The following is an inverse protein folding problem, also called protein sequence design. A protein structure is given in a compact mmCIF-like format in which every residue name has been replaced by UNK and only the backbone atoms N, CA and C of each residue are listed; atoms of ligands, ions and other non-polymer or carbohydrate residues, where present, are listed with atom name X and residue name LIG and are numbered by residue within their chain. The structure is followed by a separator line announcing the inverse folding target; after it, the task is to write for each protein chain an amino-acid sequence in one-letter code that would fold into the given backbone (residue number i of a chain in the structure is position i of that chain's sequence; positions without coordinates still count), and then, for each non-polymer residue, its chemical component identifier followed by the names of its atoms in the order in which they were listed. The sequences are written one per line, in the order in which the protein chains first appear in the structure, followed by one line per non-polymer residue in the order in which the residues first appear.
data_IF_630577216501
#
_entry.id   IF_630577216501
#
_cell.length_a   1.000
_cell.length_b   1.000
_cell.length_c   1.000
_cell.angle_alpha   90.00
_cell.angle_beta   90.00
_cell.angle_gamma   90.00
#
_symmetry.space_group_name_H-M   'P 1'
#
loop_
_entity.id
_entity.type
_entity.pdbx_description
1 polymer ?
#
# COMPACT_ATOMS: atom_id res chain seq x y z
N UNK A 1 41.39 13.23 14.83
CA UNK A 1 40.07 12.51 14.87
C UNK A 1 38.70 12.35 13.96
N UNK A 2 38.18 13.68 13.59
CA UNK A 2 37.06 14.65 13.06
C UNK A 2 37.24 13.64 11.81
N UNK A 3 38.25 13.35 10.95
CA UNK A 3 38.07 12.57 9.48
C UNK A 3 37.24 11.43 9.97
N UNK A 4 37.87 10.70 10.95
CA UNK A 4 36.78 8.89 10.57
C UNK A 4 35.67 9.33 10.84
N UNK A 5 35.06 9.79 11.52
CA UNK A 5 33.73 9.56 11.75
C UNK A 5 32.56 10.26 10.56
N UNK A 6 33.33 11.36 9.69
CA UNK A 6 32.81 11.84 8.31
C UNK A 6 32.67 10.56 7.23
N UNK A 7 34.18 9.99 7.04
CA UNK A 7 34.00 8.89 6.26
C UNK A 7 33.15 7.70 6.44
N UNK A 8 33.18 7.34 8.10
CA UNK A 8 31.95 6.08 8.16
C UNK A 8 30.97 6.66 7.87
N UNK A 9 30.26 8.12 8.10
CA UNK A 9 29.07 8.65 8.12
C UNK A 9 28.35 8.34 6.39
N UNK A 10 29.89 8.51 5.34
CA UNK A 10 29.51 8.63 3.98
C UNK A 10 29.45 6.82 3.47
N UNK A 11 30.47 6.23 4.11
CA UNK A 11 30.14 4.51 3.48
C UNK A 11 28.81 4.13 4.72
N UNK A 12 28.27 4.24 5.40
CA UNK A 12 27.35 3.87 5.99
C UNK A 12 26.10 4.44 5.11
N UNK A 13 25.99 5.43 4.91
CA UNK A 13 24.99 5.93 3.99
C UNK A 13 24.67 5.19 2.47
N UNK A 14 26.24 4.90 2.21
CA UNK A 14 26.06 3.89 0.60
C UNK A 14 25.98 2.58 1.13
N UNK A 15 26.00 1.84 2.12
CA UNK A 15 25.31 0.90 3.01
C UNK A 15 23.80 0.56 2.91
N UNK A 16 23.54 1.69 3.19
CA UNK A 16 21.87 2.39 3.88
C UNK A 16 21.02 2.13 2.11
N UNK A 17 22.02 3.00 1.53
CA UNK A 17 21.33 3.09 -0.29
C UNK A 17 21.26 1.83 -0.80
N UNK A 18 22.29 0.59 -0.86
CA UNK A 18 22.73 -0.54 -0.99
C UNK A 18 21.49 -1.79 -0.78
N UNK A 19 21.54 -1.16 0.99
CA UNK A 19 20.07 -2.10 1.09
C UNK A 19 19.17 -1.37 1.24
N UNK A 20 18.42 0.11 0.77
CA UNK A 20 17.22 0.54 0.10
C UNK A 20 17.03 -0.36 -1.05
N UNK A 21 17.80 -0.70 -2.08
CA UNK A 21 18.05 -1.53 -3.06
C UNK A 21 17.47 -3.12 -3.19
N UNK A 22 18.42 -3.20 -2.22
CA UNK A 22 18.19 -4.92 -2.01
C UNK A 22 16.66 -5.02 -1.17
N UNK A 23 16.59 -4.43 -0.37
CA UNK A 23 14.96 -4.76 0.26
C UNK A 23 13.69 -4.58 -0.77
N UNK A 24 13.66 -3.95 -1.68
CA UNK A 24 12.90 -4.17 -3.04
C UNK A 24 13.06 -5.44 -3.41
N UNK A 25 14.01 -6.41 -3.43
CA UNK A 25 14.20 -7.26 -4.12
C UNK A 25 14.08 -8.47 -2.88
N UNK A 26 14.22 -8.62 -2.07
CA UNK A 26 14.20 -9.72 -1.14
C UNK A 26 12.57 -9.54 -0.90
N UNK A 27 11.44 -8.50 -0.08
CA UNK A 27 10.22 -8.03 -0.24
C UNK A 27 9.69 -7.57 -1.83
N UNK A 28 9.80 -8.10 -2.97
CA UNK A 28 8.90 -7.94 -3.69
C UNK A 28 7.31 -7.59 -2.73
N UNK A 29 6.81 -6.31 -3.32
CA UNK A 29 5.59 -5.85 -3.31
C UNK A 29 4.48 -6.92 -3.55
N UNK A 30 4.72 -7.74 -4.94
CA UNK A 30 3.61 -9.07 -4.91
C UNK A 30 3.79 -10.32 -3.94
N UNK A 31 4.97 -10.07 -3.04
CA UNK A 31 4.54 -11.60 -2.58
C UNK A 31 3.49 -12.05 -1.34
N UNK A 32 2.85 -10.97 -1.11
CA UNK A 32 1.88 -11.81 -0.72
C UNK A 32 0.75 -11.25 -1.18
N UNK A 33 0.29 -10.83 -2.45
CA UNK A 33 -0.71 -9.98 -3.24
C UNK A 33 -1.26 -11.09 -4.38
N UNK A 34 -1.56 -12.27 -4.41
CA UNK A 34 -2.00 -13.06 -5.25
C UNK A 34 -2.94 -12.69 -6.52
N UNK A 35 -2.61 -12.89 -7.67
CA UNK A 35 -4.09 -12.87 -8.60
C UNK A 35 -5.47 -13.28 -8.67
N UNK A 36 -5.26 -14.47 -7.68
CA UNK A 36 -6.62 -14.65 -6.82
C UNK A 36 -7.34 -14.05 -6.01
N UNK A 37 -6.34 -13.06 -5.20
CA UNK A 37 -6.78 -11.56 -4.34
C UNK A 37 -7.73 -10.75 -4.95
N UNK A 38 -6.72 -10.06 -6.01
CA UNK A 38 -6.94 -9.17 -7.61
C UNK A 38 -7.99 -9.46 -7.63
N UNK A 39 -8.45 -10.93 -8.61
CA UNK A 39 -10.23 -11.33 -9.03
C UNK A 39 -11.15 -11.07 -8.32
N UNK A 40 -10.81 -11.62 -6.91
CA UNK A 40 -11.82 -11.33 -5.70
C UNK A 40 -12.13 -9.96 -5.65
N UNK A 41 -11.06 -8.92 -5.12
CA UNK A 41 -11.30 -7.63 -5.04
C UNK A 41 -11.89 -7.20 -5.92
N UNK A 42 -12.13 -7.59 -7.40
CA UNK A 42 -12.61 -7.14 -8.63
C UNK A 42 -14.30 -7.11 -8.61
N UNK A 43 -14.59 -8.97 -8.60
CA UNK A 43 -15.55 -9.73 -8.47
C UNK A 43 -16.78 -8.66 -7.35
N UNK A 44 -16.15 -8.29 -6.04
CA UNK A 44 -16.56 -8.02 -4.84
C UNK A 44 -16.79 -6.65 -5.24
N UNK A 45 -16.25 -5.45 -6.13
CA UNK A 45 -16.65 -4.65 -6.00
C UNK A 45 -17.67 -4.36 -7.03
N UNK A 46 -17.44 -5.37 -8.58
CA UNK A 46 -18.69 -5.59 -9.24
C UNK A 46 -20.23 -6.03 -8.60
N UNK A 47 -19.88 -6.80 -7.27
CA UNK A 47 -20.60 -7.27 -6.89
C UNK A 47 -21.47 -6.14 -6.08
N UNK A 48 -21.02 -5.34 -5.24
CA UNK A 48 -21.07 -4.18 -4.60
C UNK A 48 -21.63 -3.17 -5.29
N UNK A 49 -21.79 -2.77 -7.11
CA UNK A 49 -21.54 -1.76 -7.52
C UNK A 49 -23.65 -2.37 -8.08
N UNK A 50 -23.50 -3.49 -8.62
CA UNK A 50 -24.82 -3.87 -8.88
C UNK A 50 -25.84 -4.13 -7.63
N UNK A 51 -25.41 -4.30 -6.39
CA UNK A 51 -26.16 -4.22 -5.08
C UNK A 51 -26.82 -2.74 -4.94
N UNK A 52 -25.76 -2.12 -5.21
CA UNK A 52 -25.69 -0.69 -4.95
C UNK A 52 -27.16 -0.31 -5.67
N UNK A 53 -26.90 -0.91 -6.84
CA UNK A 53 -28.09 -0.38 -8.20
C UNK A 53 -29.15 -0.83 -7.84
N UNK A 54 -29.12 -2.43 -7.17
CA UNK A 54 -30.36 -2.84 -6.91
C UNK A 54 -30.99 -2.57 -5.93
N UNK A 55 -30.01 -1.40 -4.76
CA UNK A 55 -30.95 -1.07 -3.71
C UNK A 55 -31.53 0.26 -4.04
N UNK A 56 -31.09 0.76 -4.66
CA UNK A 56 -31.42 1.95 -5.19
C UNK A 56 -32.76 2.29 -6.50
N UNK A 57 -32.59 1.37 -6.70
CA UNK A 57 -33.90 1.00 -7.46
C UNK A 57 -35.34 0.09 -6.71
N UNK A 58 -34.70 -0.53 -5.93
CA UNK A 58 -35.75 -1.40 -4.77
C UNK A 58 -36.45 -0.18 -3.65
N UNK A 59 -35.56 0.52 -3.23
CA UNK A 59 -36.16 1.60 -2.61
C UNK A 59 -37.32 2.98 -3.51
N UNK A 60 -36.97 2.71 -4.45
CA UNK A 60 -38.20 3.85 -5.38
C UNK A 60 -39.34 2.74 -5.94
N UNK A 61 -38.83 1.49 -6.03
CA UNK A 61 -39.98 0.79 -6.74
C UNK A 61 -40.27 -0.70 -5.97
N UNK A 62 -41.01 -0.25 -4.69
CA UNK A 62 -41.61 -1.51 -3.81
C UNK A 62 -42.70 -2.18 -4.45
N UNK A 63 -42.58 -2.54 -5.54
CA UNK A 63 -43.51 -3.39 -6.07
C UNK A 63 -43.02 -4.29 -6.97
N UNK A 64 -42.22 -5.02 -6.85
CA UNK A 64 -41.69 -6.10 -7.64
C UNK A 64 -42.46 -7.12 -6.97
N UNK A 65 -43.48 -7.83 -7.22
CA UNK A 65 -43.76 -9.28 -6.85
C UNK A 65 -42.63 -10.41 -8.04
N UNK A 66 -42.28 -10.95 -6.67
CA UNK A 66 -41.37 -11.58 -7.37
C UNK A 66 -39.59 -11.47 -6.76
N UNK A 67 -39.53 -10.07 -6.51
CA UNK A 67 -37.67 -10.24 -6.13
C UNK A 67 -37.51 -10.27 -4.75
N UNK A 68 -36.02 -10.34 -4.42
CA UNK A 68 -35.56 -10.20 -3.04
C UNK A 68 -36.26 -8.75 -2.14
N UNK A 69 -36.17 -9.28 -1.38
CA UNK A 69 -36.75 -8.16 -0.12
C UNK A 69 -35.91 -6.70 -0.47
N UNK A 70 -35.76 -5.50 -0.37
CA UNK A 70 -35.10 -4.40 -0.23
C UNK A 70 -34.13 -4.51 1.03
N UNK A 71 -34.80 -5.14 2.50
CA UNK A 71 -34.23 -5.33 3.54
C UNK A 71 -32.82 -6.48 2.85
N UNK A 72 -32.91 -7.71 2.13
CA UNK A 72 -32.21 -8.77 1.79
C UNK A 72 -31.14 -7.94 1.07
N UNK A 73 -31.43 -7.04 0.14
CA UNK A 73 -30.38 -6.33 -0.49
C UNK A 73 -29.29 -5.41 0.20
N UNK A 74 -30.03 -4.99 1.16
CA UNK A 74 -29.44 -3.75 1.61
C UNK A 74 -28.24 -4.42 2.81
N UNK A 75 -28.85 -5.92 3.46
CA UNK A 75 -27.89 -6.85 4.02
C UNK A 75 -26.70 -7.78 3.28
N UNK A 76 -27.53 -7.94 1.81
CA UNK A 76 -26.26 -8.56 1.39
C UNK A 76 -24.88 -7.14 0.69
N UNK A 77 -25.50 -6.36 0.38
CA UNK A 77 -24.69 -5.03 0.68
C UNK A 77 -23.36 -4.63 1.53
N UNK A 78 -24.07 -4.66 2.64
CA UNK A 78 -23.43 -4.29 4.13
C UNK A 78 -22.40 -5.46 4.04
N UNK A 79 -22.70 -6.54 3.65
CA UNK A 79 -21.62 -8.00 3.81
C UNK A 79 -21.06 -7.72 2.87
N UNK A 80 -20.87 -7.65 1.60
CA UNK A 80 -20.42 -7.85 0.21
C UNK A 80 -19.22 -6.27 0.19
N UNK A 81 -19.68 -4.94 1.28
CA UNK A 81 -18.91 -4.00 1.22
C UNK A 81 -18.03 -3.98 2.51
N UNK A 82 -18.70 -4.56 3.60
CA UNK A 82 -17.57 -4.80 4.30
C UNK A 82 -16.52 -5.93 4.27
N UNK A 83 -16.19 -6.76 3.42
CA UNK A 83 -15.62 -7.68 2.65
C UNK A 83 -14.54 -6.86 1.68
N UNK A 84 -15.00 -6.34 0.89
CA UNK A 84 -14.19 -5.22 -0.03
C UNK A 84 -13.38 -4.17 0.37
N UNK A 85 -14.29 -3.74 2.08
CA UNK A 85 -13.44 -2.66 2.44
C UNK A 85 -12.02 -3.68 3.89
N UNK A 86 -12.67 -4.41 3.75
CA UNK A 86 -11.30 -5.54 4.26
C UNK A 86 -10.14 -5.88 3.86
N UNK A 87 -10.77 -6.27 2.42
CA UNK A 87 -9.49 -6.50 0.93
C UNK A 87 -9.17 -5.61 0.70
N UNK A 88 -9.66 -4.63 0.42
CA UNK A 88 -8.92 -3.43 -0.03
C UNK A 88 -8.26 -2.69 1.68
N UNK A 89 -8.08 -2.82 2.45
CA UNK A 89 -6.96 -2.54 3.45
C UNK A 89 -5.94 -3.63 3.50
N UNK A 90 -6.26 -4.96 3.74
CA UNK A 90 -5.30 -6.05 3.06
C UNK A 90 -4.23 -5.33 1.91
N UNK A 91 -4.88 -5.25 0.49
CA UNK A 91 -4.33 -4.88 -0.19
C UNK A 91 -3.39 -3.53 -0.04
N UNK A 92 -4.07 -2.53 0.66
CA UNK A 92 -3.17 -0.96 1.14
C UNK A 92 -1.96 -1.31 1.93
N UNK A 93 -1.91 -2.01 3.25
CA UNK A 93 -1.26 -1.82 4.14
C UNK A 93 -0.21 -3.05 3.33
N UNK A 94 -0.23 -3.84 2.28
CA UNK A 94 0.69 -4.95 1.87
C UNK A 94 1.31 -4.57 0.55
N UNK A 95 0.61 -3.56 -0.53
CA UNK A 95 1.37 -3.20 -1.60
C UNK A 95 2.32 -1.66 -1.59
N UNK A 96 1.58 -1.30 0.13
CA UNK A 96 2.16 0.25 0.40
C UNK A 96 2.91 0.29 1.14
N UNK A 97 3.34 -0.84 2.39
CA UNK A 97 4.39 -0.78 3.31
C UNK A 97 5.80 -1.26 2.95
N UNK A 98 5.69 -1.88 1.70
CA UNK A 98 7.40 -2.22 0.83
C UNK A 98 7.66 -1.00 0.32
N UNK A 99 6.51 -0.30 -0.40
CA UNK A 99 7.12 0.79 -1.07
C UNK A 99 7.59 2.25 0.09
N UNK A 100 6.87 1.95 0.74
CA UNK A 100 7.38 3.31 2.07
C UNK A 100 8.13 3.19 2.69
N UNK A 101 8.44 1.80 3.39
CA UNK A 101 10.05 1.67 3.78
C UNK A 101 10.72 1.68 3.41
N UNK A 102 10.76 1.34 1.42
CA UNK A 102 12.23 1.68 0.58
C UNK A 102 12.34 3.28 0.09
N UNK A 103 11.25 3.78 0.08
CA UNK A 103 11.13 5.00 0.04
C UNK A 103 12.17 5.81 1.23
N UNK A 104 11.53 5.40 2.96
CA UNK A 104 12.34 6.29 3.92
C UNK A 104 13.37 5.45 3.83
N UNK A 105 14.08 4.37 3.15
CA UNK A 105 15.52 3.89 3.61
C UNK A 105 16.18 4.86 2.59
N UNK A 106 15.63 5.14 1.30
CA UNK A 106 16.60 5.78 0.21
C UNK A 106 16.51 7.11 0.86
N UNK A 107 15.63 7.70 1.43
CA UNK A 107 15.74 9.43 1.47
C UNK A 107 16.96 9.34 2.66
N UNK A 108 16.52 8.64 3.53
CA UNK A 108 17.68 8.32 4.73
C UNK A 108 18.84 8.43 4.20
N UNK A 109 19.14 7.41 3.42
CA UNK A 109 20.60 7.23 2.74
C UNK A 109 21.03 8.37 2.15
N UNK A 110 20.07 9.01 0.96
CA UNK A 110 20.84 10.63 0.46
C UNK A 110 20.84 11.26 1.97
N UNK A 111 20.25 11.65 2.87
CA UNK A 111 20.50 12.20 3.67
C UNK A 111 21.77 12.40 4.50
N UNK A 112 22.41 11.22 4.64
CA UNK A 112 23.80 10.34 5.62
C UNK A 112 24.86 11.55 4.49
N UNK A 113 24.93 10.27 2.94
CA UNK A 113 25.73 10.78 1.85
C UNK A 113 25.84 12.58 1.95
N UNK A 114 24.85 12.93 1.57
CA UNK A 114 24.83 14.76 1.69
C UNK A 114 25.61 15.44 2.56
N UNK A 115 24.74 14.99 4.19
CA UNK A 115 25.43 15.40 5.40
C UNK A 115 27.26 15.24 5.48
N UNK A 116 27.78 14.02 4.92
CA UNK A 116 28.69 13.51 5.35
C UNK A 116 29.63 13.87 3.95
N UNK A 117 29.12 14.16 2.82
CA UNK A 117 29.76 15.00 2.13
C UNK A 117 30.28 16.32 2.72
N UNK A 118 29.15 16.66 2.85
CA UNK A 118 29.19 18.40 3.32
C UNK A 118 30.48 18.65 4.64
N UNK A 119 29.94 17.47 5.54
CA UNK A 119 31.86 17.82 6.40
C UNK A 119 32.72 17.60 6.12
N UNK A 120 32.76 16.62 5.03
CA UNK A 120 34.43 15.98 4.50
C UNK A 120 34.79 17.39 3.69
N UNK A 121 33.52 18.16 3.22
CA UNK A 121 34.36 19.29 1.83
C UNK A 121 34.57 20.48 2.93
N UNK A 122 33.68 20.64 3.83
CA UNK A 122 33.97 21.53 4.95
C UNK A 122 34.92 21.48 6.13
N UNK A 123 35.16 20.60 5.83
CA UNK A 123 36.82 20.21 7.01
C UNK A 123 38.15 20.34 5.71
N UNK A 124 37.94 20.58 4.41
CA UNK A 124 39.09 20.52 3.54
C UNK A 124 38.94 22.28 2.94
N UNK A 125 38.00 22.74 3.23
CA UNK A 125 38.05 24.18 2.89
C UNK A 125 38.59 24.71 4.54
#
# INVERSE_FOLDING_TARGET
MKSFLSTTAVVLGVVLLLASLVWGLFFPASSGWTNEKSLRLQELSQRAHILGGQRGTADHNPKMHGGRSAAEIDEEFKQVTAELEKLGAEAEGRIDAPKTAASILRWAGIAFVVAGGLVIFAGRS
#
